data_IF_698446792247
#
_entry.id   IF_698446792247
#
_cell.length_a   1.000
_cell.length_b   1.000
_cell.length_c   1.000
_cell.angle_alpha   90.00
_cell.angle_beta   90.00
_cell.angle_gamma   90.00
#
_symmetry.space_group_name_H-M   'P 1'
#
loop_
_entity.id
_entity.type
_entity.pdbx_description
1 polymer ?
#
# COMPACT_ATOMS: atom_id res chain seq x y z
N UNK A 1 -8.63 -18.69 -24.74
CA UNK A 1 -7.64 -17.29 -24.85
C UNK A 1 -7.37 -17.42 -23.35
N UNK A 2 -6.25 -17.55 -23.13
CA UNK A 2 -5.24 -17.58 -21.78
C UNK A 2 -5.10 -15.99 -22.08
N UNK A 3 -5.76 -15.29 -20.87
CA UNK A 3 -5.43 -13.65 -20.29
C UNK A 3 -3.74 -13.35 -20.57
N UNK A 4 -3.63 -12.77 -21.45
CA UNK A 4 -2.44 -11.96 -21.79
C UNK A 4 -2.22 -10.73 -20.74
N UNK A 5 -3.08 -10.52 -20.06
CA UNK A 5 -2.99 -9.62 -19.16
C UNK A 5 -1.78 -9.77 -18.20
N UNK A 6 -1.07 -11.02 -17.95
CA UNK A 6 -0.23 -11.50 -17.04
C UNK A 6 1.11 -11.02 -17.62
N UNK A 7 1.18 -10.44 -18.34
CA UNK A 7 2.15 -10.57 -19.11
C UNK A 7 3.08 -9.03 -19.61
N UNK A 8 2.27 -8.17 -18.93
CA UNK A 8 2.58 -7.24 -19.51
C UNK A 8 2.95 -6.09 -18.36
N UNK A 9 3.13 -6.56 -17.77
CA UNK A 9 3.86 -5.87 -16.30
C UNK A 9 5.23 -6.15 -16.54
N UNK A 10 6.44 -5.29 -16.58
CA UNK A 10 7.45 -5.15 -16.62
C UNK A 10 8.18 -5.83 -15.11
N UNK A 11 9.60 -6.36 -14.93
CA UNK A 11 10.16 -7.20 -14.11
C UNK A 11 9.99 -6.40 -12.71
N UNK A 12 10.24 -4.92 -12.89
CA UNK A 12 10.54 -4.34 -11.95
C UNK A 12 8.64 -3.81 -11.41
N UNK A 13 7.83 -3.97 -12.50
CA UNK A 13 6.23 -3.61 -11.52
C UNK A 13 5.90 -5.10 -10.51
N UNK A 14 6.32 -5.96 -11.59
CA UNK A 14 6.25 -7.09 -11.02
C UNK A 14 6.80 -7.45 -9.50
N UNK A 15 7.71 -7.44 -9.22
CA UNK A 15 8.84 -7.30 -8.22
C UNK A 15 7.91 -6.32 -6.99
N UNK A 16 8.11 -5.22 -7.64
CA UNK A 16 6.90 -4.01 -6.46
C UNK A 16 5.59 -4.79 -6.06
N UNK A 17 4.91 -5.78 -6.76
CA UNK A 17 3.69 -6.32 -6.35
C UNK A 17 4.23 -7.48 -5.50
N UNK A 18 4.98 -7.78 -5.69
CA UNK A 18 5.53 -9.17 -4.45
C UNK A 18 6.20 -8.47 -3.49
N UNK A 19 6.51 -7.23 -3.43
CA UNK A 19 7.02 -6.89 -2.29
C UNK A 19 5.63 -6.16 -1.29
N UNK A 20 4.60 -5.75 -2.31
CA UNK A 20 3.54 -5.37 -1.78
C UNK A 20 2.70 -6.93 -1.15
N UNK A 21 2.53 -7.38 -1.47
CA UNK A 21 1.96 -8.29 -1.02
C UNK A 21 2.77 -9.19 0.10
N UNK A 22 3.98 -9.07 0.02
CA UNK A 22 4.88 -9.51 1.35
C UNK A 22 4.35 -8.65 2.11
N UNK A 23 4.58 -7.64 2.24
CA UNK A 23 3.95 -6.47 3.44
C UNK A 23 2.72 -7.05 3.91
N UNK A 24 1.56 -7.44 2.33
CA UNK A 24 0.62 -7.59 3.54
C UNK A 24 0.35 -8.87 4.10
N UNK A 25 0.82 -9.36 3.74
CA UNK A 25 1.03 -11.04 4.48
C UNK A 25 1.67 -10.62 5.75
N UNK A 26 2.74 -9.95 6.30
CA UNK A 26 3.26 -10.02 7.34
C UNK A 26 2.47 -9.03 8.15
N UNK A 27 1.97 -7.93 7.89
CA UNK A 27 1.05 -7.00 8.34
C UNK A 27 -0.33 -8.04 9.25
N UNK A 28 -1.12 -9.09 7.87
CA UNK A 28 -2.39 -9.71 8.37
C UNK A 28 -0.94 -10.55 9.51
N UNK A 29 -0.15 -11.41 9.87
CA UNK A 29 0.37 -12.23 10.34
C UNK A 29 0.42 -11.41 12.19
N UNK A 30 1.11 -10.10 11.99
CA UNK A 30 1.49 -9.34 12.77
C UNK A 30 -0.14 -9.34 13.60
N UNK A 31 -1.51 -8.97 12.53
CA UNK A 31 -2.20 -8.76 13.47
C UNK A 31 -3.00 -9.96 13.64
N UNK A 32 -2.51 -11.03 13.53
CA UNK A 32 -3.01 -12.57 14.24
C UNK A 32 -2.57 -12.73 15.74
N UNK A 33 -1.19 -12.15 15.38
CA UNK A 33 0.06 -12.46 16.08
C UNK A 33 -1.06 -11.74 18.14
N UNK A 34 -0.88 -10.66 17.53
CA UNK A 34 -1.41 -9.50 18.49
C UNK A 34 -3.18 -9.82 18.85
N UNK A 35 -3.54 -10.16 18.29
CA UNK A 35 -4.85 -10.97 18.29
C UNK A 35 -4.87 -11.92 19.35
N UNK A 36 -3.60 -12.70 19.49
CA UNK A 36 -3.68 -14.14 19.99
C UNK A 36 -2.93 -13.28 21.19
N UNK A 37 -2.02 -12.40 21.77
CA UNK A 37 -1.32 -11.94 22.71
C UNK A 37 -2.62 -11.11 23.52
N UNK A 38 -3.70 -10.56 22.82
CA UNK A 38 -4.38 -9.87 23.76
C UNK A 38 -5.70 -10.59 24.48
N UNK A 39 -5.93 -11.78 23.78
CA UNK A 39 -6.74 -12.81 24.02
C UNK A 39 -5.90 -14.11 25.47
N UNK A 40 -4.87 -13.36 25.38
CA UNK A 40 -4.24 -14.67 26.18
C UNK A 40 -3.57 -13.39 27.85
N UNK A 41 -3.93 -12.23 27.72
CA UNK A 41 -4.19 -11.14 28.63
C UNK A 41 -2.84 -10.43 28.75
N UNK A 42 -2.43 -10.38 27.68
CA UNK A 42 -1.51 -9.27 27.77
C UNK A 42 -1.58 -7.96 27.51
N UNK A 43 -1.86 -7.03 28.33
CA UNK A 43 -1.95 -5.73 28.50
C UNK A 43 -1.48 -5.02 27.45
N UNK A 44 -0.58 -4.68 27.02
CA UNK A 44 0.20 -3.96 25.78
C UNK A 44 -0.46 -4.70 24.61
N UNK A 45 -0.60 -5.38 23.93
CA UNK A 45 -0.95 -6.07 23.21
C UNK A 45 -2.64 -5.47 22.76
N UNK A 46 -3.37 -5.07 23.84
CA UNK A 46 -4.77 -4.34 23.75
C UNK A 46 -4.24 -3.03 22.73
N UNK A 47 -3.26 -2.14 23.11
CA UNK A 47 -3.09 -1.08 22.97
C UNK A 47 -2.43 -0.86 21.15
N UNK A 48 -1.67 -1.95 21.08
CA UNK A 48 -1.15 -2.41 19.60
C UNK A 48 -2.16 -3.19 18.81
N UNK A 49 -3.49 -3.68 19.24
CA UNK A 49 -4.31 -3.87 18.59
C UNK A 49 -5.11 -2.61 17.80
N UNK A 50 -5.24 -1.77 18.85
CA UNK A 50 -5.87 -0.67 18.61
C UNK A 50 -5.55 0.05 17.66
N UNK A 51 -4.27 0.33 18.07
CA UNK A 51 -2.92 1.23 16.90
C UNK A 51 -2.90 0.61 15.56
N UNK A 52 -3.12 -0.96 15.49
CA UNK A 52 -3.06 -1.60 14.22
C UNK A 52 -4.64 -1.52 13.66
N UNK A 53 -6.06 -1.31 14.29
CA UNK A 53 -6.64 -1.79 13.86
C UNK A 53 -7.26 0.40 13.42
N UNK A 54 -6.65 1.41 13.47
CA UNK A 54 -6.78 2.86 13.56
C UNK A 54 -5.96 3.04 12.24
N UNK A 55 -4.99 2.10 12.29
CA UNK A 55 -3.71 2.51 10.94
C UNK A 55 -4.10 0.59 10.10
N UNK A 56 -4.91 0.89 9.30
CA UNK A 56 -4.88 -0.38 8.40
C UNK A 56 -3.63 -0.59 7.24
N UNK A 57 -3.23 -1.71 6.89
CA UNK A 57 -2.09 -1.88 5.99
C UNK A 57 -2.56 -0.69 4.87
N UNK A 58 -1.05 0.31 4.68
CA UNK A 58 -0.55 1.06 3.88
C UNK A 58 -0.54 1.02 2.55
N UNK A 59 -0.55 -0.62 2.26
CA UNK A 59 -0.53 -1.02 0.99
C UNK A 59 -1.42 -1.44 0.36
N UNK A 60 -1.75 -1.58 -1.38
CA UNK A 60 -3.19 -2.35 -1.62
C UNK A 60 -2.98 -3.61 -1.94
N UNK A 61 -3.87 -4.33 -2.03
CA UNK A 61 -3.86 -5.94 -2.73
C UNK A 61 -3.45 -5.28 -3.96
N UNK A 62 -2.03 -5.71 -4.48
CA UNK A 62 -2.10 -6.01 -5.82
C UNK A 62 -2.87 -6.33 -6.96
N UNK A 63 -3.78 -7.66 -6.41
CA UNK A 63 -4.74 -8.57 -7.33
C UNK A 63 -5.80 -8.05 -7.05
N UNK A 64 -6.47 -6.41 -6.45
CA UNK A 64 -8.00 -6.52 -6.31
C UNK A 64 -7.25 -5.29 -7.08
N UNK A 65 -8.38 -4.93 -8.53
CA UNK A 65 -8.53 -3.58 -9.22
C UNK A 65 -9.31 -2.53 -8.18
N UNK A 66 -9.98 -2.29 -7.68
CA UNK A 66 -10.45 -1.61 -6.66
C UNK A 66 -9.73 -0.98 -5.67
N UNK A 67 -8.78 -1.78 -4.97
CA UNK A 67 -8.17 -1.63 -3.65
C UNK A 67 -6.99 -0.38 -4.40
N UNK A 68 -6.65 -1.46 -5.46
CA UNK A 68 -5.50 -0.35 -6.46
C UNK A 68 -5.75 1.09 -6.77
N UNK A 69 -7.22 1.34 -7.09
CA UNK A 69 -7.63 2.31 -7.60
C UNK A 69 -7.85 3.41 -6.42
N UNK A 70 -8.28 2.82 -5.19
CA UNK A 70 -8.75 3.92 -4.40
C UNK A 70 -7.15 4.43 -4.24
N UNK A 71 -5.84 3.79 -3.78
CA UNK A 71 -4.45 3.84 -3.36
C UNK A 71 -4.34 4.94 -3.99
N UNK A 72 -4.41 4.76 -5.87
CA UNK A 72 -3.96 5.89 -6.47
C UNK A 72 -4.59 6.86 -6.31
N UNK A 73 -5.77 7.17 -6.10
CA UNK A 73 -6.48 8.34 -5.73
C UNK A 73 -6.51 9.20 -4.87
N UNK A 74 -5.69 8.48 -3.61
CA UNK A 74 -5.31 8.83 -2.66
C UNK A 74 -3.91 9.11 -2.39
N UNK A 75 -2.91 8.98 -3.28
CA UNK A 75 -1.51 9.05 -3.69
C UNK A 75 -1.49 10.38 -4.35
N UNK A 76 -2.31 10.71 -5.39
CA UNK A 76 -2.52 11.39 -6.76
C UNK A 76 -3.06 12.49 -5.71
N UNK A 77 -3.93 12.68 -4.63
CA UNK A 77 -4.31 13.80 -3.78
C UNK A 77 -3.27 14.08 -2.81
N UNK A 78 -2.30 13.61 -2.16
CA UNK A 78 -1.30 13.64 -1.30
C UNK A 78 -0.45 14.13 -2.03
N UNK A 79 -0.21 14.08 -3.26
CA UNK A 79 0.74 14.61 -4.71
C UNK A 79 0.39 15.78 -4.93
N UNK A 80 -0.76 16.35 -5.51
CA UNK A 80 -1.14 17.87 -5.64
C UNK A 80 -1.51 18.25 -4.38
N UNK A 81 -1.71 17.93 -2.62
CA UNK A 81 -1.38 18.78 -1.99
C UNK A 81 0.15 18.86 -1.61
N UNK A 82 0.98 18.64 -1.74
CA UNK A 82 2.33 18.44 -1.77
C UNK A 82 2.64 19.16 -2.39
N UNK A 83 2.14 19.84 -4.17
CA UNK A 83 2.44 20.44 -4.83
C UNK A 83 2.17 21.69 -4.82
N UNK A 84 1.37 22.04 -3.78
CA UNK A 84 0.96 23.26 -3.46
C UNK A 84 1.60 24.34 -2.41
N UNK A 85 2.79 23.28 -1.96
CA UNK A 85 3.72 23.53 -0.86
C UNK A 85 5.12 24.56 -1.77
N UNK A 86 5.87 25.64 -0.71
CA UNK A 86 6.77 25.94 -1.34
C UNK A 86 7.61 24.69 -0.90
N UNK A 87 8.14 24.29 -1.99
CA UNK A 87 9.59 23.11 -2.24
C UNK A 87 10.95 23.35 -1.76
N UNK A 88 11.32 24.23 -0.85
CA UNK A 88 12.40 24.12 -0.48
C UNK A 88 13.31 23.56 0.62
N UNK A 89 12.17 22.70 1.15
CA UNK A 89 12.74 21.42 1.95
C UNK A 89 13.31 20.31 1.10
N UNK A 90 14.31 19.73 0.89
CA UNK A 90 14.49 18.47 0.55
C UNK A 90 13.61 17.13 1.10
N UNK A 91 13.42 17.10 1.82
CA UNK A 91 12.10 16.58 2.81
C UNK A 91 10.67 16.43 2.21
N UNK A 92 9.97 17.28 1.58
CA UNK A 92 9.19 17.45 1.31
C UNK A 92 9.16 17.63 -0.78
N UNK A 93 10.31 17.57 -0.94
CA UNK A 93 10.21 16.90 -2.52
C UNK A 93 10.89 15.56 -2.18
N UNK A 94 10.91 14.59 -1.37
CA UNK A 94 11.07 13.86 -1.69
C UNK A 94 9.80 12.96 -1.62
N UNK A 95 9.15 13.29 -0.75
CA UNK A 95 8.11 12.91 -0.11
C UNK A 95 6.87 13.17 -1.57
N UNK A 96 6.93 14.25 -2.27
CA UNK A 96 6.11 14.64 -3.46
C UNK A 96 6.68 13.45 -4.74
N UNK A 97 7.89 13.23 -4.69
CA UNK A 97 8.40 12.34 -5.61
C UNK A 97 7.84 11.34 -5.15
N UNK A 98 7.93 10.19 -4.14
CA UNK A 98 7.15 9.28 -3.80
C UNK A 98 5.70 8.92 -4.09
N UNK A 99 5.08 10.14 -3.79
CA UNK A 99 4.01 10.02 -4.16
C UNK A 99 3.43 9.67 -5.28
N UNK A 100 4.06 10.69 -6.13
CA UNK A 100 4.39 10.23 -7.70
C UNK A 100 4.07 8.93 -7.83
N UNK A 101 5.51 8.60 -8.01
CA UNK A 101 5.95 7.13 -8.03
C UNK A 101 4.70 5.82 -7.74
N UNK A 102 4.16 6.43 -6.09
CA UNK A 102 3.31 5.31 -5.47
C UNK A 102 1.82 5.82 -6.79
N UNK A 103 1.21 6.90 -7.21
CA UNK A 103 0.20 7.01 -7.86
C UNK A 103 0.16 6.13 -8.88
N UNK A 104 1.72 5.96 -9.87
CA UNK A 104 1.66 5.85 -11.04
C UNK A 104 2.05 4.01 -10.86
N UNK A 105 2.62 3.34 -9.76
CA UNK A 105 2.60 2.02 -9.90
C UNK A 105 1.15 1.52 -9.19
N UNK A 106 0.68 2.25 -8.40
CA UNK A 106 -1.09 1.77 -8.10
C UNK A 106 -1.84 1.75 -9.67
N UNK A 107 -1.85 2.69 -10.09
CA UNK A 107 -2.59 2.77 -11.50
C UNK A 107 -2.07 1.72 -12.42
N UNK A 108 -0.63 1.33 -12.49
CA UNK A 108 -0.38 0.17 -13.33
C UNK A 108 -1.07 -1.17 -13.03
N UNK A 109 -0.88 -0.99 -11.45
CA UNK A 109 -1.32 -1.83 -11.06
C UNK A 109 -3.25 -2.32 -11.13
N UNK A 110 -3.82 -0.99 -11.26
CA UNK A 110 -5.25 -1.18 -10.98
C UNK A 110 -5.65 -1.63 -12.63
N UNK A 111 -5.30 -1.27 -13.41
CA UNK A 111 -4.94 -1.88 -14.86
C UNK A 111 -4.92 -3.10 -15.36
N UNK A 112 -3.93 -3.97 -14.59
CA UNK A 112 -2.92 -5.11 -14.48
C UNK A 112 -3.45 -6.13 -13.88
N UNK A 113 -4.30 -5.96 -12.64
CA UNK A 113 -4.81 -7.12 -11.79
C UNK A 113 -5.63 -7.38 -12.47
N UNK A 114 -5.87 -8.87 -12.06
CA UNK A 114 -7.35 -9.72 -12.82
C UNK A 114 -8.46 -9.29 -12.26
N UNK A 115 -9.22 -9.57 -12.98
CA UNK A 115 -10.51 -9.23 -12.99
C UNK A 115 -11.45 -10.14 -11.73
#
# INVERSE_FOLDING_TARGET
MTNDAYSRRSPEIQHAAANIKMVRVLYAQRLRDVRHAARTGKPAAALILAHLRATPCAVPNPDRRSDCARHAAHAEALHRDLSTLDLHDVTVRAKLTAAAKQADLFAILQQTAPF
#
